data_IF_855378005020
#
_entry.id   IF_855378005020
#
_cell.length_a   1.000
_cell.length_b   1.000
_cell.length_c   1.000
_cell.angle_alpha   90.00
_cell.angle_beta   90.00
_cell.angle_gamma   90.00
#
_symmetry.space_group_name_H-M   'P 1'
#
loop_
_entity.id
_entity.type
_entity.pdbx_description
1 polymer ?
#
# COMPACT_ATOMS: atom_id res chain seq x y z
N UNK A 1 -7.48 9.20 -12.39
CA UNK A 1 -7.85 7.89 -11.41
C UNK A 1 -9.15 8.40 -10.75
N UNK A 2 -10.07 6.68 -10.95
CA UNK A 2 -11.83 7.21 -10.33
C UNK A 2 -11.32 6.99 -8.90
N UNK A 3 -12.58 7.50 -8.53
CA UNK A 3 -12.33 7.62 -7.16
C UNK A 3 -12.59 6.07 -6.35
N UNK A 4 -13.25 4.86 -7.17
CA UNK A 4 -13.40 3.75 -6.26
C UNK A 4 -12.14 2.80 -6.48
N UNK A 5 -11.20 3.17 -7.53
CA UNK A 5 -9.93 2.56 -7.51
C UNK A 5 -8.76 2.44 -6.20
N UNK A 6 -9.11 4.30 -5.92
CA UNK A 6 -8.62 4.76 -4.85
C UNK A 6 -8.74 3.86 -3.64
N UNK A 7 -10.43 3.49 -3.17
CA UNK A 7 -11.11 3.27 -2.18
C UNK A 7 -10.48 1.40 -2.07
N UNK A 8 -10.48 0.64 -3.22
CA UNK A 8 -10.51 -0.30 -3.50
C UNK A 8 -8.42 -0.87 -3.59
N UNK A 9 -7.48 0.38 -3.52
CA UNK A 9 -6.59 -0.05 -2.65
C UNK A 9 -6.12 0.74 -1.41
N UNK A 10 -6.96 1.29 -0.99
CA UNK A 10 -6.77 1.23 0.68
C UNK A 10 -7.78 0.30 1.01
N UNK A 11 -8.85 -0.32 0.84
CA UNK A 11 -9.03 -1.34 1.44
C UNK A 11 -8.11 -2.49 1.38
N UNK A 12 -7.12 -3.22 0.03
CA UNK A 12 -6.60 -3.94 -0.56
C UNK A 12 -5.46 -4.33 1.04
N UNK A 13 -4.62 -2.35 0.86
CA UNK A 13 -3.60 -2.41 1.97
C UNK A 13 -3.81 -2.67 3.40
N UNK A 14 -5.11 -2.08 3.43
CA UNK A 14 -5.60 -2.53 5.04
C UNK A 14 -5.80 -4.18 5.36
N UNK A 15 -5.76 -5.04 4.29
CA UNK A 15 -6.48 -6.32 4.44
C UNK A 15 -5.07 -7.01 4.60
N UNK A 16 -4.18 -6.42 3.76
CA UNK A 16 -2.77 -6.77 3.91
C UNK A 16 -2.13 -6.84 4.97
N UNK A 17 -2.44 -5.64 5.42
CA UNK A 17 -2.02 -5.01 7.15
C UNK A 17 -2.61 -5.83 8.04
N UNK A 18 -3.58 -6.57 8.25
CA UNK A 18 -4.07 -7.22 9.06
C UNK A 18 -4.30 -8.47 8.92
N UNK A 19 -3.79 -8.97 7.60
CA UNK A 19 -3.23 -10.63 7.41
C UNK A 19 -1.55 -11.15 7.43
N UNK A 20 -1.39 -10.02 8.13
CA UNK A 20 0.97 -9.85 8.50
C UNK A 20 1.13 -10.20 7.10
N UNK A 21 0.67 -9.67 5.93
CA UNK A 21 1.60 -9.89 4.51
C UNK A 21 2.52 -8.82 4.43
N UNK A 22 3.27 -9.29 3.62
CA UNK A 22 4.46 -8.07 3.97
C UNK A 22 4.01 -6.97 2.58
N UNK A 23 4.27 -5.39 3.29
CA UNK A 23 3.71 -4.44 2.53
C UNK A 23 4.15 -4.28 0.48
N UNK A 24 5.70 -5.47 0.33
CA UNK A 24 5.63 -5.88 -0.85
C UNK A 24 5.34 -6.47 -1.84
N UNK A 25 4.25 -7.33 -1.50
CA UNK A 25 2.79 -8.08 -1.73
C UNK A 25 2.05 -6.43 -2.37
N UNK A 26 2.22 -4.82 -2.52
CA UNK A 26 1.60 -4.60 -3.31
C UNK A 26 1.01 -4.70 -4.43
N UNK A 27 -0.01 -5.09 -5.10
CA UNK A 27 -0.63 -5.22 -6.96
C UNK A 27 -0.03 -4.07 -7.70
N UNK A 28 -0.19 -2.82 -7.19
CA UNK A 28 -0.47 -1.58 -8.03
C UNK A 28 1.04 -1.79 -8.41
N UNK A 29 1.48 -1.60 -9.54
CA UNK A 29 2.87 -1.32 -10.12
C UNK A 29 2.69 0.21 -10.11
N UNK A 30 3.58 0.76 -10.71
CA UNK A 30 3.98 2.42 -10.99
C UNK A 30 3.91 2.06 -12.78
N UNK A 31 3.85 1.15 -13.61
CA UNK A 31 3.95 1.17 -14.99
C UNK A 31 2.65 1.86 -15.37
N UNK A 32 1.64 1.74 -14.75
CA UNK A 32 0.20 2.34 -15.02
C UNK A 32 -0.06 3.61 -15.11
N UNK A 33 -0.86 4.38 -15.40
CA UNK A 33 -1.29 5.81 -15.43
C UNK A 33 -1.74 6.46 -14.20
N UNK A 34 -2.24 5.36 -13.21
CA UNK A 34 -2.80 5.85 -11.76
C UNK A 34 -1.72 5.19 -10.81
N UNK A 35 -0.64 4.12 -11.48
CA UNK A 35 0.25 3.53 -10.71
C UNK A 35 0.70 3.58 -9.29
N UNK A 36 1.13 4.69 -9.23
CA UNK A 36 2.26 5.25 -8.20
C UNK A 36 0.74 5.67 -7.21
N UNK A 37 -0.20 6.48 -7.49
CA UNK A 37 -1.08 6.53 -7.09
C UNK A 37 -2.05 5.85 -5.77
N UNK A 38 -2.18 4.56 -6.39
CA UNK A 38 -2.87 3.66 -6.09
C UNK A 38 -2.08 2.70 -5.24
N UNK A 39 -0.13 2.63 -5.07
CA UNK A 39 0.73 2.05 -4.70
C UNK A 39 1.00 3.25 -2.95
N UNK A 40 0.74 4.28 -3.19
CA UNK A 40 0.76 5.21 -2.06
C UNK A 40 -0.57 4.76 -1.28
N UNK A 41 -1.73 4.86 -1.71
CA UNK A 41 -3.09 4.82 -1.08
C UNK A 41 -2.83 3.20 -0.50
N UNK A 42 -2.72 2.26 -0.71
CA UNK A 42 -2.27 0.77 -0.43
C UNK A 42 -1.29 0.88 0.68
N UNK A 43 0.12 1.68 0.19
CA UNK A 43 0.89 1.42 1.34
C UNK A 43 0.16 2.57 2.67
N UNK A 44 -0.02 3.73 2.57
CA UNK A 44 -0.92 4.45 3.45
C UNK A 44 -1.89 3.56 4.89
N UNK A 45 -2.69 2.78 3.91
CA UNK A 45 -3.78 2.08 4.87
C UNK A 45 -3.26 0.62 5.32
N UNK A 46 -2.15 0.61 4.70
CA UNK A 46 -0.74 -0.82 5.30
C UNK A 46 -0.38 -0.35 6.72
N UNK A 47 -0.14 0.82 6.47
CA UNK A 47 1.38 1.44 7.55
C UNK A 47 0.04 1.80 8.78
N UNK A 48 -1.23 1.94 8.48
CA UNK A 48 -2.06 2.27 9.26
C UNK A 48 -2.33 1.43 10.65
N UNK A 49 -2.54 0.24 10.11
CA UNK A 49 -3.19 -1.23 10.36
C UNK A 49 -1.36 -1.81 11.21
N UNK A 50 -0.29 -1.46 10.52
CA UNK A 50 1.07 -2.11 10.80
C UNK A 50 2.09 -1.13 10.97
N UNK A 51 1.90 0.10 11.76
CA UNK A 51 3.23 0.88 11.74
C UNK A 51 4.49 0.62 11.99
N UNK A 52 4.64 -0.51 12.55
CA UNK A 52 6.22 -1.27 12.85
C UNK A 52 6.66 -1.48 11.66
N UNK A 53 6.20 -1.81 10.64
CA UNK A 53 6.45 -2.10 9.19
C UNK A 53 6.85 -0.64 8.45
N UNK A 54 6.71 0.19 9.02
CA UNK A 54 7.22 1.70 8.27
C UNK A 54 8.53 1.98 9.04
N UNK A 55 9.35 1.59 9.48
CA UNK A 55 10.23 1.60 9.99
C UNK A 55 10.96 0.01 9.51
N UNK A 56 10.89 -1.13 8.70
CA UNK A 56 11.48 -1.68 8.25
C UNK A 56 11.95 -1.33 6.46
N UNK A 57 11.03 -0.01 6.40
CA UNK A 57 11.36 0.74 5.17
C UNK A 57 12.00 1.62 5.33
N UNK A 58 12.81 1.42 6.52
CA UNK A 58 14.19 2.84 6.25
C UNK A 58 14.71 2.21 5.32
N UNK A 59 15.50 2.95 4.60
CA UNK A 59 16.81 2.71 3.53
C UNK A 59 17.94 2.59 4.24
N UNK A 60 18.26 1.42 3.85
CA UNK A 60 19.70 1.15 3.53
C UNK A 60 20.67 1.75 2.82
N UNK A 61 21.28 2.67 3.43
CA UNK A 61 22.20 3.92 2.87
C UNK A 61 22.14 4.44 1.20
#
# INVERSE_FOLDING_TARGET
MKLRERLDAMAAGRRAGLAGRPVTDCPYTQDTPNGRALTLAFVRAYLKVNPEAASAVSFEG
#
